data_IF_372472886755
#
_entry.id   IF_372472886755
#
_cell.length_a   1.000
_cell.length_b   1.000
_cell.length_c   1.000
_cell.angle_alpha   90.00
_cell.angle_beta   90.00
_cell.angle_gamma   90.00
#
_symmetry.space_group_name_H-M   'P 1'
#
loop_
_entity.id
_entity.type
_entity.pdbx_description
1 polymer ?
#
# COMPACT_ATOMS: atom_id res chain seq x y z
N UNK A 1 -12.19 -47.85 -5.27
CA UNK A 1 -10.91 -46.95 -5.27
C UNK A 1 -10.48 -46.78 -3.39
N UNK A 2 -9.97 -47.60 -3.31
CA UNK A 2 -9.61 -47.04 -1.22
C UNK A 2 -8.48 -46.27 -1.19
N UNK A 3 -9.03 -44.92 -0.99
CA UNK A 3 -8.55 -44.33 -0.03
C UNK A 3 -8.06 -45.07 0.95
N UNK A 4 -6.43 -45.40 1.01
CA UNK A 4 -5.96 -45.60 1.88
C UNK A 4 -5.69 -44.63 3.18
N UNK A 5 -5.93 -44.66 4.31
CA UNK A 5 -5.78 -43.91 5.43
C UNK A 5 -4.85 -44.80 6.19
N UNK A 6 -3.50 -44.04 5.32
CA UNK A 6 -2.18 -44.69 6.22
C UNK A 6 -2.32 -43.20 7.29
N UNK A 7 -2.52 -44.38 8.26
CA UNK A 7 -2.29 -43.14 10.06
C UNK A 7 -0.78 -42.55 10.14
N UNK A 8 -0.69 -41.83 9.84
CA UNK A 8 0.39 -41.11 9.59
C UNK A 8 0.68 -40.74 10.87
N UNK A 9 1.56 -42.11 11.83
CA UNK A 9 2.19 -42.25 13.32
C UNK A 9 2.83 -40.78 13.29
N UNK A 10 2.53 -40.11 14.31
CA UNK A 10 3.64 -39.45 15.03
C UNK A 10 4.56 -38.51 14.99
N UNK A 11 4.72 -38.08 13.40
CA UNK A 11 5.83 -37.29 12.79
C UNK A 11 5.43 -36.26 12.90
N UNK A 12 6.34 -35.23 14.11
CA UNK A 12 6.28 -33.81 14.52
C UNK A 12 5.54 -33.40 12.99
N UNK A 13 4.65 -32.78 12.98
CA UNK A 13 4.39 -31.57 11.28
C UNK A 13 5.35 -30.85 11.25
N UNK A 14 6.72 -31.20 10.67
CA UNK A 14 7.43 -29.70 10.90
C UNK A 14 6.89 -28.67 10.09
N UNK A 15 6.94 -27.65 10.69
CA UNK A 15 6.88 -26.28 10.14
C UNK A 15 8.18 -25.52 9.68
N UNK A 16 9.13 -26.99 9.03
CA UNK A 16 10.21 -26.32 8.87
C UNK A 16 10.61 -25.25 8.15
N UNK A 17 10.18 -25.16 6.52
CA UNK A 17 9.96 -24.23 5.69
C UNK A 17 9.35 -23.54 6.22
N UNK A 18 7.96 -23.14 6.89
CA UNK A 18 7.00 -21.83 7.13
C UNK A 18 8.05 -21.07 8.25
N UNK A 19 8.59 -21.90 9.15
CA UNK A 19 9.60 -21.17 10.44
C UNK A 19 10.64 -20.70 9.31
N UNK A 20 11.51 -20.59 8.66
CA UNK A 20 12.14 -20.08 8.00
C UNK A 20 11.65 -19.11 7.29
N UNK A 21 10.62 -19.40 6.41
CA UNK A 21 10.63 -18.07 5.89
C UNK A 21 9.63 -16.93 6.94
N UNK A 22 9.22 -17.34 8.21
CA UNK A 22 8.77 -16.54 9.27
C UNK A 22 9.61 -15.66 9.64
N UNK A 23 11.25 -16.49 9.31
CA UNK A 23 12.21 -15.80 10.53
C UNK A 23 12.96 -14.66 9.60
N UNK A 24 12.74 -14.95 8.19
CA UNK A 24 13.46 -14.26 7.10
C UNK A 24 12.39 -12.93 7.17
N UNK A 25 11.45 -12.72 7.73
CA UNK A 25 10.23 -11.56 7.81
C UNK A 25 10.68 -10.80 9.24
N UNK A 26 11.02 -11.76 10.01
CA UNK A 26 11.11 -11.15 11.75
C UNK A 26 12.73 -10.43 11.71
N UNK A 27 13.51 -10.73 10.87
CA UNK A 27 14.77 -10.83 10.65
C UNK A 27 15.39 -9.08 11.93
N UNK A 28 15.83 -8.91 13.29
CA UNK A 28 15.62 -8.36 13.40
C UNK A 28 16.83 -7.06 12.66
N UNK A 29 18.11 -8.27 12.45
CA UNK A 29 18.97 -7.21 11.89
C UNK A 29 19.18 -6.39 10.67
N UNK A 30 18.40 -6.99 9.70
CA UNK A 30 17.63 -7.26 8.56
C UNK A 30 16.77 -5.75 7.98
N UNK A 31 16.56 -5.58 6.86
CA UNK A 31 15.46 -3.96 6.60
C UNK A 31 14.57 -4.16 7.25
N UNK A 32 13.90 -3.38 7.54
CA UNK A 32 12.28 -3.44 8.00
C UNK A 32 11.31 -3.44 6.79
N UNK A 33 11.64 -2.86 5.61
CA UNK A 33 10.99 -2.54 4.76
C UNK A 33 11.23 -4.31 3.84
N UNK A 34 10.11 -4.77 3.63
CA UNK A 34 10.37 -5.98 2.94
C UNK A 34 9.56 -6.15 1.78
N UNK A 35 10.35 -7.27 1.11
CA UNK A 35 9.29 -7.52 -0.46
C UNK A 35 9.56 -9.00 0.03
N UNK A 36 8.31 -9.57 -0.81
CA UNK A 36 8.32 -10.98 -1.08
C UNK A 36 8.01 -10.84 -2.39
N UNK A 37 9.11 -12.05 -3.31
CA UNK A 37 8.42 -12.72 -4.78
C UNK A 37 8.46 -13.80 -4.61
N UNK A 38 7.49 -14.34 -5.20
CA UNK A 38 7.36 -15.76 -5.81
C UNK A 38 8.06 -15.98 -7.46
N UNK A 39 8.88 -16.37 -7.21
CA UNK A 39 9.24 -16.79 -9.38
C UNK A 39 9.09 -18.28 -9.24
N UNK A 40 9.84 -19.19 -10.33
CA UNK A 40 9.91 -20.00 -11.14
C UNK A 40 10.90 -20.61 -10.08
N UNK A 41 10.73 -22.19 -10.36
CA UNK A 41 11.85 -22.90 -9.66
C UNK A 41 13.12 -22.58 -10.14
N UNK A 42 13.10 -22.57 -11.79
CA UNK A 42 14.67 -22.41 -12.35
C UNK A 42 15.29 -21.14 -12.12
N UNK A 43 14.29 -19.75 -11.94
CA UNK A 43 15.06 -18.66 -11.13
C UNK A 43 16.06 -18.92 -10.22
N UNK A 44 15.36 -19.77 -9.15
CA UNK A 44 16.42 -20.57 -8.00
C UNK A 44 17.87 -21.25 -8.29
N UNK A 45 18.04 -21.47 -9.76
CA UNK A 45 19.29 -22.29 -10.11
C UNK A 45 20.35 -21.28 -10.65
N UNK A 46 19.75 -20.31 -10.93
CA UNK A 46 20.73 -19.76 -11.36
C UNK A 46 22.16 -19.27 -10.28
N UNK A 47 23.41 -19.27 -10.66
CA UNK A 47 24.74 -19.56 -10.07
C UNK A 47 24.80 -18.46 -8.45
N UNK A 48 24.04 -16.62 -9.11
CA UNK A 48 24.01 -16.18 -8.00
C UNK A 48 23.20 -16.45 -7.00
N UNK A 49 21.84 -17.18 -7.23
CA UNK A 49 21.10 -16.99 -6.44
C UNK A 49 21.46 -18.86 -5.19
N UNK A 50 22.08 -19.29 -6.46
CA UNK A 50 22.51 -20.97 -5.62
C UNK A 50 23.14 -20.71 -4.86
N UNK A 51 24.27 -20.10 -5.23
CA UNK A 51 25.63 -19.21 -4.30
C UNK A 51 25.02 -19.20 -2.61
N UNK A 52 23.76 -18.34 -2.66
CA UNK A 52 23.24 -18.00 -1.54
C UNK A 52 22.19 -18.57 -0.98
N UNK A 53 22.03 -20.13 -1.85
CA UNK A 53 20.64 -21.09 -1.33
C UNK A 53 21.86 -22.52 -0.86
N UNK A 54 23.16 -22.76 -1.22
CA UNK A 54 23.82 -23.78 -0.95
C UNK A 54 24.02 -23.52 0.59
N UNK A 55 23.66 -22.51 1.19
CA UNK A 55 23.90 -22.90 2.91
C UNK A 55 22.54 -23.19 3.25
N UNK A 56 21.09 -23.15 2.98
CA UNK A 56 19.80 -23.54 3.31
C UNK A 56 19.05 -24.39 2.34
N UNK A 57 18.83 -24.40 1.16
CA UNK A 57 18.51 -25.85 0.48
C UNK A 57 17.39 -25.64 0.69
N UNK A 58 16.07 -24.82 1.14
CA UNK A 58 14.39 -24.90 1.11
C UNK A 58 14.11 -24.04 0.46
N UNK A 59 14.39 -23.68 -0.84
CA UNK A 59 13.89 -22.71 -1.79
C UNK A 59 13.33 -21.44 -1.41
N UNK A 60 14.04 -20.78 -0.39
CA UNK A 60 13.69 -19.58 0.31
C UNK A 60 15.05 -19.19 -0.08
N UNK A 61 15.15 -17.55 -0.20
CA UNK A 61 16.28 -16.91 -0.05
C UNK A 61 15.87 -15.65 0.18
N UNK A 62 16.97 -14.71 1.57
CA UNK A 62 17.03 -13.90 1.28
C UNK A 62 18.00 -12.59 1.02
N UNK A 63 17.52 -11.35 0.23
CA UNK A 63 18.33 -10.32 -0.67
C UNK A 63 18.31 -9.23 0.61
N UNK A 64 19.60 -8.61 0.35
CA UNK A 64 19.63 -7.18 1.10
C UNK A 64 19.77 -6.58 -0.01
N UNK A 65 19.21 -5.66 -0.42
CA UNK A 65 19.18 -4.44 -1.40
C UNK A 65 20.33 -3.33 -0.98
N UNK A 66 21.02 -2.64 -1.00
CA UNK A 66 21.87 -1.53 -0.54
C UNK A 66 21.18 -0.18 -1.32
N UNK A 67 20.63 -0.24 -2.25
CA UNK A 67 20.23 0.67 -3.31
C UNK A 67 18.68 1.50 -2.86
N UNK A 68 17.99 0.23 -2.77
CA UNK A 68 16.43 0.44 -2.40
C UNK A 68 16.37 0.33 -0.87
N UNK A 69 17.36 -0.34 0.19
CA UNK A 69 17.44 -0.29 1.30
C UNK A 69 16.12 -1.22 1.87
N UNK A 70 15.91 -2.09 1.13
CA UNK A 70 14.81 -3.31 1.43
C UNK A 70 15.33 -4.20 1.17
N UNK A 71 14.82 -5.54 2.04
CA UNK A 71 14.98 -6.78 1.86
C UNK A 71 13.79 -7.93 1.33
N UNK A 72 14.77 -8.24 0.21
CA UNK A 72 13.71 -9.12 -0.67
C UNK A 72 13.76 -10.41 -0.10
N UNK A 73 12.60 -11.14 -0.14
CA UNK A 73 12.35 -12.71 0.36
C UNK A 73 12.18 -13.25 -1.04
N UNK A 74 12.72 -13.81 -1.63
CA UNK A 74 13.24 -14.87 -2.58
C UNK A 74 12.01 -16.30 -2.31
N UNK A 75 10.81 -16.42 -2.90
CA UNK A 75 10.57 -17.50 -3.29
C UNK A 75 10.16 -18.38 -4.09
N UNK A 76 10.85 -20.02 -4.02
CA UNK A 76 10.58 -20.53 -5.58
C UNK A 76 8.70 -21.33 -4.83
N UNK A 77 8.11 -21.68 -6.10
CA UNK A 77 6.75 -22.23 -6.20
C UNK A 77 6.56 -24.11 -5.83
N UNK A 78 7.82 -24.23 -5.48
CA UNK A 78 7.92 -25.66 -5.14
C UNK A 78 7.83 -25.52 -2.91
N UNK A 79 8.42 -24.35 -2.93
CA UNK A 79 8.65 -23.81 -1.25
C UNK A 79 7.44 -23.35 -1.19
N UNK A 80 6.62 -22.50 -1.83
CA UNK A 80 5.20 -22.19 -1.49
C UNK A 80 4.16 -23.25 -1.05
N UNK A 81 4.12 -24.20 -1.82
CA UNK A 81 3.57 -25.23 -2.04
C UNK A 81 3.59 -26.32 -0.66
N UNK A 82 5.10 -26.78 -0.60
CA UNK A 82 5.35 -27.18 1.16
C UNK A 82 5.17 -26.38 2.37
N UNK A 83 5.26 -25.00 2.45
CA UNK A 83 4.81 -24.13 3.08
C UNK A 83 3.38 -24.45 3.42
N UNK A 84 2.62 -24.45 2.30
CA UNK A 84 1.05 -24.34 2.87
C UNK A 84 0.70 -25.82 3.04
N UNK A 85 1.63 -26.43 3.28
CA UNK A 85 1.18 -27.99 3.34
C UNK A 85 1.75 -28.05 5.10
N UNK A 86 2.65 -27.75 5.16
CA UNK A 86 3.27 -27.81 6.49
C UNK A 86 2.42 -26.82 7.37
N UNK A 87 1.71 -25.60 6.87
CA UNK A 87 0.97 -24.98 7.90
C UNK A 87 -0.54 -25.72 7.70
N UNK A 88 -1.12 -25.50 6.65
CA UNK A 88 -2.78 -26.31 6.55
C UNK A 88 -2.62 -27.89 7.45
N UNK A 89 -1.47 -28.45 7.40
CA UNK A 89 -2.04 -29.83 8.05
C UNK A 89 -2.06 -29.45 9.73
N UNK A 90 -0.83 -28.86 10.43
CA UNK A 90 -0.45 -27.89 11.17
C UNK A 90 -1.74 -27.85 11.92
N UNK A 91 -2.70 -26.65 11.25
CA UNK A 91 -3.74 -26.07 11.91
C UNK A 91 -5.16 -26.94 11.85
N UNK A 92 -5.12 -27.82 10.93
CA UNK A 92 -6.29 -28.14 10.30
C UNK A 92 -6.70 -29.78 10.28
N UNK A 93 -5.70 -31.10 10.75
CA UNK A 93 -5.33 -31.82 10.73
C UNK A 93 -4.48 -32.57 12.10
N UNK A 94 -4.75 -31.59 13.11
CA UNK A 94 -3.48 -32.36 14.34
C UNK A 94 -4.48 -31.90 15.27
N UNK A 95 -4.66 -33.05 15.88
CA UNK A 95 -5.05 -33.05 17.01
C UNK A 95 -4.86 -31.80 17.90
N UNK A 96 -5.76 -30.49 18.55
CA UNK A 96 -5.82 -29.45 18.75
C UNK A 96 -4.93 -29.29 20.43
N UNK A 97 -5.01 -30.45 21.44
CA UNK A 97 -4.32 -30.32 22.64
C UNK A 97 -2.93 -30.23 22.68
N UNK A 98 -1.88 -30.48 21.35
CA UNK A 98 -0.57 -30.44 21.75
C UNK A 98 -0.34 -29.19 21.24
N UNK A 99 -0.53 -28.07 20.47
CA UNK A 99 -0.30 -26.94 19.72
C UNK A 99 0.56 -26.38 20.12
N UNK A 100 1.83 -25.61 20.30
CA UNK A 100 2.74 -24.61 20.83
C UNK A 100 2.32 -23.50 20.09
N UNK A 101 1.95 -22.44 21.21
CA UNK A 101 1.43 -20.67 20.44
C UNK A 101 2.45 -20.43 19.62
N UNK A 102 3.77 -19.93 19.65
CA UNK A 102 4.75 -20.44 18.26
C UNK A 102 4.81 -20.83 16.70
N UNK A 103 4.66 -21.72 17.26
CA UNK A 103 4.21 -22.85 16.17
C UNK A 103 2.38 -22.70 15.25
N UNK A 104 1.57 -22.07 16.34
CA UNK A 104 0.51 -21.49 15.66
C UNK A 104 0.69 -20.35 15.08
N UNK A 105 1.51 -19.59 15.40
CA UNK A 105 1.10 -18.17 15.05
C UNK A 105 2.14 -17.98 13.10
N UNK A 106 3.20 -18.69 13.39
CA UNK A 106 4.04 -18.96 11.83
C UNK A 106 2.87 -19.88 11.21
N UNK A 107 1.98 -21.00 11.62
CA UNK A 107 1.74 -21.58 10.33
C UNK A 107 0.49 -20.74 10.32
N UNK A 108 -0.19 -19.97 11.00
CA UNK A 108 -1.72 -18.92 10.68
C UNK A 108 -0.63 -17.78 9.56
N UNK A 109 0.29 -16.90 9.89
CA UNK A 109 0.99 -16.17 8.90
C UNK A 109 1.37 -16.82 7.50
N UNK A 110 1.52 -17.72 7.41
CA UNK A 110 1.60 -18.98 6.29
C UNK A 110 0.66 -19.21 5.63
N UNK A 111 -0.34 -19.28 6.22
CA UNK A 111 -1.57 -19.78 5.80
C UNK A 111 -2.65 -18.39 5.43
N UNK A 112 -1.96 -17.07 5.73
CA UNK A 112 -3.02 -15.61 5.50
C UNK A 112 -1.98 -15.14 4.21
N UNK A 113 -0.30 -15.83 4.20
CA UNK A 113 0.13 -15.77 2.88
C UNK A 113 -0.10 -15.97 1.73
N UNK A 114 -0.48 -17.63 1.71
CA UNK A 114 -1.38 -18.30 1.05
C UNK A 114 -2.66 -18.53 0.56
N UNK A 115 -3.03 -18.01 1.80
CA UNK A 115 -4.92 -18.90 1.56
C UNK A 115 -5.39 -17.13 2.39
N UNK A 116 -5.53 -15.97 1.78
CA UNK A 116 -5.26 -14.40 2.36
C UNK A 116 -6.78 -14.31 2.98
N UNK A 117 -7.97 -15.13 2.55
CA UNK A 117 -9.02 -14.83 3.03
C UNK A 117 -9.41 -16.04 4.19
N UNK A 118 -8.75 -16.91 4.62
CA UNK A 118 -8.96 -17.76 5.87
C UNK A 118 -9.42 -16.75 6.87
N UNK A 119 -10.23 -16.93 7.13
CA UNK A 119 -10.63 -16.43 8.73
C UNK A 119 -10.40 -17.06 10.01
N UNK A 120 -10.38 -18.19 10.04
CA UNK A 120 -10.20 -19.04 10.78
C UNK A 120 -8.16 -18.81 11.33
N UNK A 121 -7.24 -18.56 10.67
CA UNK A 121 -6.24 -18.59 10.80
C UNK A 121 -6.22 -17.39 10.89
N UNK A 122 -6.90 -16.37 10.48
CA UNK A 122 -6.61 -14.87 11.25
C UNK A 122 -6.91 -14.80 12.82
N UNK A 123 -8.33 -15.82 13.10
CA UNK A 123 -8.52 -15.73 14.74
C UNK A 123 -7.45 -16.08 15.57
N UNK A 124 -6.69 -17.57 15.10
CA UNK A 124 -5.16 -17.90 15.71
C UNK A 124 -4.50 -17.13 15.98
N UNK A 125 -3.97 -16.34 14.62
CA UNK A 125 -2.78 -15.34 14.48
C UNK A 125 -3.34 -14.07 15.81
N UNK A 126 -4.33 -13.63 15.61
CA UNK A 126 -5.11 -12.63 16.59
C UNK A 126 -4.72 -12.91 17.80
N UNK A 127 -5.22 -14.51 18.05
CA UNK A 127 -5.06 -15.15 19.87
C UNK A 127 -3.76 -15.19 19.89
N UNK A 128 -2.98 -15.51 19.33
CA UNK A 128 -1.55 -16.35 19.23
C UNK A 128 -0.62 -14.49 19.69
N UNK A 129 -0.83 -13.16 19.05
CA UNK A 129 -0.43 -11.94 19.24
C UNK A 129 -0.26 -11.96 21.03
N UNK A 130 0.96 -11.82 21.49
CA UNK A 130 1.37 -11.06 22.86
C UNK A 130 1.02 -9.61 22.35
N UNK A 131 0.30 -9.41 23.33
CA UNK A 131 -0.08 -7.25 23.26
C UNK A 131 1.30 -6.78 23.99
N UNK A 132 2.48 -7.12 23.41
CA UNK A 132 3.97 -6.74 23.97
C UNK A 132 4.71 -5.79 22.62
N UNK A 133 5.18 -5.09 22.99
CA UNK A 133 5.77 -3.86 21.46
C UNK A 133 6.47 -4.97 20.46
N UNK A 134 7.12 -5.59 21.01
CA UNK A 134 7.88 -6.52 20.01
C UNK A 134 7.17 -7.71 19.23
N UNK A 135 5.90 -8.49 19.70
CA UNK A 135 5.34 -9.31 19.07
C UNK A 135 4.30 -8.59 18.57
N UNK A 136 4.30 -7.09 18.58
CA UNK A 136 3.01 -6.48 17.37
C UNK A 136 3.75 -5.87 16.56
N UNK A 137 5.11 -5.23 17.01
CA UNK A 137 5.48 -4.98 15.50
C UNK A 137 6.15 -5.76 14.91
N UNK A 138 6.45 -6.78 15.00
CA UNK A 138 7.00 -8.29 14.49
C UNK A 138 5.91 -8.35 13.00
N UNK A 139 4.77 -8.73 13.93
CA UNK A 139 3.57 -9.13 13.08
C UNK A 139 3.34 -7.95 12.10
N UNK A 140 3.61 -7.01 12.58
CA UNK A 140 2.94 -5.43 11.71
C UNK A 140 3.77 -5.68 10.25
N UNK A 141 5.62 -5.31 10.60
CA UNK A 141 6.12 -5.77 9.86
C UNK A 141 6.09 -6.90 8.69
N UNK A 142 5.62 -8.37 9.25
CA UNK A 142 5.56 -9.74 8.33
C UNK A 142 4.31 -9.31 7.85
N UNK A 143 3.16 -8.29 8.21
CA UNK A 143 1.90 -8.40 7.20
C UNK A 143 2.30 -7.36 6.48
N UNK A 144 3.20 -6.27 6.66
CA UNK A 144 3.49 -5.51 5.45
C UNK A 144 3.89 -5.92 3.95
N UNK A 145 5.07 -6.68 4.58
CA UNK A 145 5.24 -7.81 3.61
C UNK A 145 4.65 -8.41 3.00
N UNK A 146 3.98 -9.22 3.71
CA UNK A 146 2.69 -10.08 2.63
C UNK A 146 1.95 -9.04 1.95
N UNK A 147 1.16 -8.12 2.14
CA UNK A 147 0.62 -6.46 1.42
C UNK A 147 1.51 -6.21 0.71
N UNK A 148 3.04 -6.54 0.15
CA UNK A 148 3.70 -5.51 -0.43
C UNK A 148 4.54 -6.78 -1.54
N UNK A 149 3.69 -8.15 -1.28
CA UNK A 149 4.38 -9.07 -2.36
C UNK A 149 3.62 -8.85 -3.81
N UNK A 150 4.43 -9.59 -4.75
CA UNK A 150 4.35 -9.75 -6.02
C UNK A 150 3.09 -11.13 -6.16
N UNK A 151 2.13 -11.36 -4.97
CA UNK A 151 1.37 -12.07 -5.14
C UNK A 151 -0.07 -11.42 -4.85
N UNK A 152 -0.87 -11.74 -6.06
CA UNK A 152 -1.83 -10.40 -6.27
C UNK A 152 -2.88 -10.68 -4.71
N UNK A 153 -3.71 -12.31 -4.90
CA UNK A 153 -4.50 -12.32 -4.13
C UNK A 153 -4.33 -11.97 -2.29
N UNK A 154 -2.77 -12.19 -1.89
CA UNK A 154 -2.51 -11.74 -0.79
C UNK A 154 -2.08 -9.95 -0.63
N UNK A 155 -1.67 -9.66 -1.51
CA UNK A 155 -1.71 -8.27 -1.83
C UNK A 155 -3.02 -7.12 -1.79
N UNK A 156 -3.51 -7.87 -2.75
CA UNK A 156 -5.09 -7.42 -2.62
C UNK A 156 -6.33 -8.13 -1.48
N UNK A 157 -5.81 -8.76 -0.71
CA UNK A 157 -6.80 -9.51 0.61
C UNK A 157 -7.34 -8.30 1.74
N UNK A 158 -8.53 -7.96 1.73
CA UNK A 158 -9.52 -7.28 2.75
C UNK A 158 -8.84 -7.68 3.78
N UNK A 159 -8.76 -9.06 4.16
CA UNK A 159 -8.68 -9.57 5.90
C UNK A 159 -7.32 -8.90 6.25
N UNK A 160 -5.96 -9.25 5.05
CA UNK A 160 -4.31 -8.41 5.42
C UNK A 160 -4.66 -7.29 5.63
N UNK A 161 -5.12 -6.39 5.29
CA UNK A 161 -5.19 -4.97 5.02
C UNK A 161 -6.05 -4.55 6.26
N UNK A 162 -7.31 -5.31 7.01
CA UNK A 162 -8.17 -4.89 8.02
C UNK A 162 -7.13 -4.94 9.03
N UNK A 163 -6.29 -6.59 9.14
CA UNK A 163 -5.17 -7.12 9.98
C UNK A 163 -4.35 -5.60 9.92
N UNK A 164 -3.72 -5.33 9.21
CA UNK A 164 -2.92 -3.95 9.04
C UNK A 164 -3.53 -3.11 9.66
N UNK A 165 -4.17 -2.48 9.17
CA UNK A 165 -4.97 -1.52 10.37
C UNK A 165 -5.31 -1.74 11.38
N UNK A 166 -5.85 -2.63 11.75
CA UNK A 166 -6.02 -2.91 13.06
C UNK A 166 -4.53 -3.18 14.07
N UNK A 167 -3.61 -3.73 13.89
CA UNK A 167 -2.26 -3.68 14.09
C UNK A 167 -1.59 -1.91 14.33
N UNK A 168 -1.78 -1.03 13.25
CA UNK A 168 -1.42 0.74 13.35
C UNK A 168 -2.20 0.68 14.33
N UNK A 169 -3.58 0.47 14.55
CA UNK A 169 -4.12 1.47 15.31
C UNK A 169 -3.46 0.82 16.78
N UNK A 170 -3.70 -0.64 17.35
CA UNK A 170 -2.87 -0.70 18.00
C UNK A 170 -1.63 -0.33 18.67
N UNK A 171 -0.69 -0.52 17.95
CA UNK A 171 0.41 0.59 18.19
C UNK A 171 0.24 2.17 18.52
N UNK A 172 -0.78 2.67 17.34
CA UNK A 172 -0.48 3.97 18.06
C UNK A 172 -1.75 4.57 19.01
N UNK A 173 -1.76 3.36 19.60
CA UNK A 173 -3.29 3.36 20.78
C UNK A 173 -2.09 2.99 22.25
N UNK A 174 -0.54 2.51 22.02
CA UNK A 174 -0.25 1.87 22.94
C UNK A 174 1.27 3.05 23.64
N UNK A 175 1.43 2.82 25.34
CA UNK A 175 2.33 3.56 25.64
C UNK A 175 3.76 3.64 25.36
N UNK A 176 3.83 3.08 24.02
CA UNK A 176 5.23 2.55 23.06
C UNK A 176 5.95 3.27 22.64
N UNK A 177 4.90 4.47 21.97
CA UNK A 177 5.28 5.33 21.11
C UNK A 177 6.16 6.74 22.03
N UNK A 178 7.29 6.90 21.31
CA UNK A 178 8.35 7.90 21.87
C UNK A 178 7.82 9.16 20.95
N UNK A 179 7.60 10.33 21.44
CA UNK A 179 7.28 11.68 21.13
C UNK A 179 8.95 11.43 20.11
N UNK A 180 8.80 12.25 18.63
CA UNK A 180 9.96 12.56 18.26
C UNK A 180 10.58 13.84 18.91
N UNK A 181 11.66 13.65 18.47
CA UNK A 181 12.78 14.56 19.03
C UNK A 181 12.19 15.88 18.26
N UNK A 182 12.05 17.17 18.56
CA UNK A 182 12.08 18.37 18.02
C UNK A 182 12.90 18.28 16.68
N UNK A 183 12.86 17.68 15.87
CA UNK A 183 13.61 17.62 14.28
C UNK A 183 12.98 18.25 13.26
N UNK A 184 12.72 19.76 13.44
CA UNK A 184 12.35 20.39 12.19
C UNK A 184 12.20 19.85 11.00
N UNK A 185 13.01 18.85 10.67
CA UNK A 185 13.49 18.40 9.35
C UNK A 185 13.08 16.52 9.15
N UNK A 186 11.84 16.79 8.52
CA UNK A 186 10.95 15.07 8.30
C UNK A 186 11.66 14.74 7.06
N UNK A 187 12.84 15.23 6.32
CA UNK A 187 13.74 14.96 4.94
C UNK A 187 14.77 13.70 5.98
N UNK A 188 15.36 14.16 6.98
CA UNK A 188 16.21 13.17 7.81
C UNK A 188 16.36 11.96 8.59
N UNK A 189 14.47 12.15 8.72
CA UNK A 189 13.90 10.60 9.15
C UNK A 189 13.17 9.66 8.50
N UNK A 190 14.10 9.69 7.20
CA UNK A 190 13.06 8.70 6.15
C UNK A 190 14.29 7.64 5.98
N UNK A 191 15.56 7.12 6.75
CA UNK A 191 15.67 5.68 6.86
C UNK A 191 15.92 5.02 8.34
N UNK A 192 14.79 4.09 8.41
CA UNK A 192 14.53 3.34 9.44
C UNK A 192 15.78 2.06 8.61
N UNK A 193 16.69 1.97 9.64
CA UNK A 193 17.82 1.05 9.24
C UNK A 193 17.48 -0.26 9.31
N UNK A 194 17.17 -0.98 10.21
CA UNK A 194 16.59 -1.90 10.73
C UNK A 194 15.50 -1.79 11.55
N UNK A 195 15.22 -3.58 11.51
CA UNK A 195 14.08 -3.60 13.08
C UNK A 195 14.10 -3.64 14.05
N UNK A 196 15.47 -4.15 14.85
CA UNK A 196 15.79 -3.90 16.21
C UNK A 196 16.19 -2.09 16.28
N UNK A 197 16.54 -1.31 15.32
CA UNK A 197 16.83 0.06 15.52
C UNK A 197 15.20 0.91 15.54
N UNK A 198 14.09 0.14 14.86
CA UNK A 198 13.00 1.03 14.98
C UNK A 198 12.66 0.44 16.53
N UNK A 199 12.30 -1.03 16.96
CA UNK A 199 11.85 -1.05 18.19
C UNK A 199 12.54 -0.32 19.36
N UNK A 200 14.06 0.15 18.96
CA UNK A 200 14.43 1.05 20.04
C UNK A 200 13.63 2.20 20.52
N UNK A 201 12.59 2.98 19.58
CA UNK A 201 12.91 4.11 19.36
C UNK A 201 11.46 4.83 18.70
N UNK A 202 10.72 3.57 18.29
CA UNK A 202 8.93 3.55 17.27
C UNK A 202 8.42 5.09 17.92
N UNK A 203 8.60 5.82 16.96
CA UNK A 203 7.83 7.11 16.89
C UNK A 203 6.48 7.09 16.25
N UNK A 204 5.82 7.87 16.27
CA UNK A 204 4.46 8.63 15.81
C UNK A 204 4.83 8.98 13.98
N UNK A 205 5.76 9.14 13.71
CA UNK A 205 6.21 9.71 12.72
C UNK A 205 6.62 8.38 11.74
N UNK A 206 7.36 7.73 12.31
CA UNK A 206 7.90 6.68 11.42
C UNK A 206 6.77 5.30 11.40
N UNK A 207 5.56 5.28 12.19
CA UNK A 207 4.84 4.36 12.09
C UNK A 207 4.05 4.64 10.83
N UNK A 208 3.62 6.20 11.14
CA UNK A 208 2.74 7.01 9.90
C UNK A 208 3.98 6.67 8.36
N UNK A 209 4.78 6.88 8.52
CA UNK A 209 5.74 6.58 7.35
C UNK A 209 6.30 5.21 6.91
N UNK A 210 6.01 3.93 7.78
CA UNK A 210 6.16 3.01 7.14
C UNK A 210 4.71 2.32 6.93
N UNK A 211 3.70 2.52 7.28
CA UNK A 211 2.20 2.63 6.87
C UNK A 211 1.80 3.10 5.08
N UNK A 212 2.42 4.47 5.10
CA UNK A 212 2.25 4.72 3.84
C UNK A 212 3.16 4.16 2.53
N UNK A 213 4.69 4.10 3.13
CA UNK A 213 5.68 3.23 2.12
C UNK A 213 4.74 2.11 2.04
N UNK A 214 4.24 1.21 2.57
CA UNK A 214 3.31 -0.10 2.54
C UNK A 214 2.58 0.02 1.43
N UNK A 215 1.95 0.92 1.96
CA UNK A 215 0.59 1.60 0.66
C UNK A 215 1.19 2.01 -0.71
N UNK A 216 2.41 2.42 -0.86
CA UNK A 216 2.82 2.92 -1.75
C UNK A 216 3.29 2.20 -2.77
N UNK A 217 4.04 1.08 -1.90
CA UNK A 217 4.61 -0.09 -2.86
C UNK A 217 4.37 -1.18 -2.98
N UNK A 218 2.93 -1.41 -2.25
CA UNK A 218 1.67 -2.28 -2.76
C UNK A 218 1.23 -2.02 -4.01
N UNK A 219 0.77 -0.51 -4.41
CA UNK A 219 0.23 -0.04 -5.74
C UNK A 219 1.30 0.20 -6.80
N UNK A 220 2.58 0.40 -6.47
CA UNK A 220 3.27 -0.08 -7.03
C UNK A 220 3.27 -1.47 -7.56
N UNK A 221 3.92 -2.77 -7.16
CA UNK A 221 3.38 -3.68 -7.28
C UNK A 221 2.14 -4.18 -8.39
N UNK A 222 1.17 -4.23 -7.49
CA UNK A 222 -0.33 -3.84 -7.91
C UNK A 222 -0.83 -3.03 -8.37
N UNK A 223 -0.85 -2.46 -9.40
CA UNK A 223 -1.36 -0.91 -9.78
C UNK A 223 -3.12 -0.98 -9.38
N UNK A 224 -3.91 0.40 -8.83
CA UNK A 224 -5.16 0.50 -8.74
C UNK A 224 -5.73 -0.68 -7.24
N UNK A 225 -4.36 -0.38 -6.62
CA UNK A 225 -4.79 -1.78 -5.39
C UNK A 225 -5.85 -0.43 -4.60
N UNK A 226 -7.65 -0.85 -4.23
CA UNK A 226 -8.17 -0.03 -3.91
C UNK A 226 -8.09 0.04 -2.11
N UNK A 227 -7.92 -1.62 -1.52
CA UNK A 227 -7.22 -1.65 -0.58
C UNK A 227 -6.38 -0.75 0.23
N UNK A 228 -4.98 -0.61 -0.28
CA UNK A 228 -4.17 -0.12 -0.04
C UNK A 228 -4.32 1.66 0.06
N UNK A 229 -5.17 2.20 -1.18
CA UNK A 229 -5.51 3.52 -1.56
C UNK A 229 -6.59 3.72 -0.44
N UNK A 230 -7.32 3.01 0.31
CA UNK A 230 -8.43 3.04 1.62
C UNK A 230 -7.93 3.51 2.36
N UNK A 231 -6.84 2.45 2.81
CA UNK A 231 -6.11 2.65 3.66
C UNK A 231 -4.67 3.41 4.25
N UNK A 232 -4.33 4.23 2.91
CA UNK A 232 -3.72 5.27 2.79
C UNK A 232 -4.90 6.78 3.46
N UNK A 233 -6.44 6.87 2.93
CA UNK A 233 -6.84 7.83 3.32
C UNK A 233 -6.92 7.60 5.04
N UNK A 234 -7.20 6.45 5.24
CA UNK A 234 -6.88 6.10 6.96
C UNK A 234 -5.88 6.46 7.75
N UNK A 235 -4.84 6.39 6.98
CA UNK A 235 -3.33 6.52 7.87
C UNK A 235 -3.47 8.46 8.18
N UNK A 236 -3.33 8.88 6.41
CA UNK A 236 -3.56 10.54 6.61
C UNK A 236 -5.17 11.09 7.23
N UNK A 237 -6.16 10.09 7.69
CA UNK A 237 -7.24 10.95 7.96
C UNK A 237 -6.29 10.94 9.98
N UNK A 238 -5.83 9.91 9.99
CA UNK A 238 -5.84 9.90 11.72
C UNK A 238 -4.14 10.40 12.06
N UNK A 239 -3.46 11.03 11.33
CA UNK A 239 -2.32 11.94 11.06
C UNK A 239 -2.58 13.37 12.00
N UNK A 240 -2.62 13.66 13.26
CA UNK A 240 -2.75 14.52 13.71
C UNK A 240 -1.72 16.15 13.32
N UNK A 241 -0.62 15.49 12.68
CA UNK A 241 0.56 16.73 12.71
C UNK A 241 0.15 17.04 11.50
N UNK A 242 0.24 18.06 11.31
CA UNK A 242 -0.06 18.67 9.68
C UNK A 242 1.36 18.96 8.98
N UNK A 243 2.67 19.08 9.54
CA UNK A 243 3.87 18.93 8.75
C UNK A 243 4.02 17.54 8.46
N UNK A 244 4.04 16.70 9.14
CA UNK A 244 3.91 15.09 8.57
C UNK A 244 3.01 14.94 7.51
N UNK A 245 1.52 14.90 7.87
CA UNK A 245 0.50 15.08 6.89
C UNK A 245 0.88 15.61 5.19
N UNK A 246 1.18 16.91 5.50
CA UNK A 246 1.77 17.43 4.61
C UNK A 246 2.66 16.71 3.98
N UNK A 247 4.51 16.36 4.34
CA UNK A 247 4.97 15.74 3.90
C UNK A 247 4.80 14.36 3.08
N UNK A 248 3.49 13.62 3.71
CA UNK A 248 3.43 12.41 3.33
C UNK A 248 2.29 12.56 2.01
N UNK A 249 1.50 13.49 2.14
CA UNK A 249 1.05 13.83 0.48
C UNK A 249 1.98 14.43 -0.06
N UNK A 250 2.97 15.01 -0.52
CA UNK A 250 4.19 15.68 -1.17
C UNK A 250 4.59 14.31 -1.40
N UNK A 251 5.19 13.03 -0.88
CA UNK A 251 5.91 11.88 -0.65
C UNK A 251 4.86 10.98 -2.23
N UNK A 252 3.58 11.07 -1.84
CA UNK A 252 2.36 10.61 -2.68
C UNK A 252 2.76 11.23 -3.58
N UNK A 253 2.50 12.38 -3.87
CA UNK A 253 2.81 13.21 -5.19
C UNK A 253 4.06 13.12 -6.27
N UNK A 254 5.01 13.05 -5.39
CA UNK A 254 5.97 12.79 -5.92
C UNK A 254 6.53 11.34 -6.53
N UNK A 255 6.10 10.58 -5.62
CA UNK A 255 5.53 8.85 -6.18
C UNK A 255 5.11 8.69 -7.80
N UNK A 256 3.66 9.78 -7.75
CA UNK A 256 3.42 9.82 -9.15
C UNK A 256 3.45 10.85 -10.31
N UNK A 257 4.84 11.66 -9.77
CA UNK A 257 5.67 12.30 -10.75
C UNK A 257 6.70 11.52 -11.43
N UNK A 258 7.52 10.43 -11.09
CA UNK A 258 8.33 9.58 -11.69
C UNK A 258 7.41 8.46 -13.06
N UNK A 259 6.98 7.80 -12.94
CA UNK A 259 6.47 6.78 -13.95
C UNK A 259 5.19 6.31 -13.64
N UNK A 260 4.63 6.80 -12.62
CA UNK A 260 3.33 5.58 -12.32
C UNK A 260 1.75 6.81 -12.11
N UNK A 261 0.92 6.97 -12.79
CA UNK A 261 -0.29 7.51 -12.59
C UNK A 261 -1.59 6.84 -12.42
N UNK A 262 -1.74 6.38 -11.56
CA UNK A 262 -2.74 5.71 -10.78
C UNK A 262 -4.07 6.57 -10.36
N UNK A 263 -5.00 6.98 -10.71
CA UNK A 263 -6.50 7.30 -10.72
C UNK A 263 -6.86 7.04 -9.00
N UNK A 264 -6.61 5.62 -8.52
CA UNK A 264 -7.59 5.66 -7.28
C UNK A 264 -6.48 6.63 -6.01
N UNK A 265 -4.85 6.65 -6.09
CA UNK A 265 -3.99 7.66 -5.60
C UNK A 265 -4.28 9.20 -5.75
N UNK A 266 -4.48 9.90 -6.61
CA UNK A 266 -4.74 10.85 -6.90
C UNK A 266 -5.88 11.67 -6.24
N UNK A 267 -7.12 10.63 -6.35
CA UNK A 267 -8.43 10.59 -5.51
C UNK A 267 -7.98 10.38 -3.82
N UNK A 268 -6.90 9.84 -3.70
CA UNK A 268 -6.73 10.28 -2.26
C UNK A 268 -6.11 11.26 -1.59
N UNK A 269 -5.38 12.20 -2.47
CA UNK A 269 -4.86 13.70 -2.76
C UNK A 269 -5.75 14.51 -2.64
N UNK A 270 -6.58 14.36 -3.19
CA UNK A 270 -8.10 14.93 -3.35
C UNK A 270 -8.87 15.11 -2.25
N UNK A 271 -9.23 13.99 -1.63
CA UNK A 271 -10.43 13.35 -0.62
C UNK A 271 -9.41 13.89 0.50
N UNK A 272 -8.15 14.19 0.85
CA UNK A 272 -7.52 14.78 1.67
C UNK A 272 -7.37 16.77 1.95
N UNK A 273 -7.42 16.56 0.56
CA UNK A 273 -7.01 18.24 0.12
C UNK A 273 -8.72 19.36 0.64
N UNK A 274 -9.91 18.06 0.22
CA UNK A 274 -10.72 18.55 -0.14
C UNK A 274 -11.60 18.50 1.27
N UNK A 275 -11.30 17.80 2.18
CA UNK A 275 -12.00 16.80 2.99
C UNK A 275 -13.12 16.10 2.76
N UNK A 276 -13.38 16.02 1.54
CA UNK A 276 -15.37 15.67 1.21
C UNK A 276 -15.75 14.45 1.28
N UNK A 277 -14.75 13.40 1.58
CA UNK A 277 -15.17 11.91 2.15
C UNK A 277 -14.87 12.23 3.98
N UNK A 278 -14.21 12.87 4.64
CA UNK A 278 -13.86 13.07 5.93
C UNK A 278 -15.13 12.22 6.88
N UNK A 279 -16.61 12.99 6.24
CA UNK A 279 -17.80 12.51 6.85
C UNK A 279 -18.12 10.88 6.40
N UNK A 280 -17.68 10.10 5.91
CA UNK A 280 -18.06 8.84 5.45
C UNK A 280 -16.84 8.02 6.81
N UNK A 281 -15.95 8.12 7.18
CA UNK A 281 -15.56 7.81 8.33
C UNK A 281 -15.93 8.54 9.74
N UNK A 282 -16.91 8.75 9.75
CA UNK A 282 -17.60 9.43 10.97
C UNK A 282 -17.47 8.19 12.12
N UNK A 283 -17.39 7.07 11.79
CA UNK A 283 -17.84 6.13 12.78
C UNK A 283 -16.59 6.22 13.49
N UNK A 284 -15.58 5.87 12.93
CA UNK A 284 -13.94 5.72 13.51
C UNK A 284 -13.69 7.38 14.31
N UNK A 285 -13.98 8.37 13.22
CA UNK A 285 -13.63 9.35 14.18
C UNK A 285 -14.90 9.95 15.47
N UNK A 286 -15.84 8.88 15.93
CA UNK A 286 -16.74 9.12 17.03
C UNK A 286 -15.91 8.21 17.93
N UNK A 287 -15.42 6.88 17.31
CA UNK A 287 -14.61 6.18 18.60
C UNK A 287 -13.44 6.69 18.84
N UNK A 288 -12.61 7.69 18.29
CA UNK A 288 -11.46 8.68 18.75
C UNK A 288 -12.08 9.94 19.09
N UNK A 289 -12.95 10.64 19.23
CA UNK A 289 -13.54 11.91 19.41
C UNK A 289 -13.94 11.59 20.90
N UNK A 290 -14.53 10.30 21.26
CA UNK A 290 -14.71 9.83 22.69
C UNK A 290 -13.57 9.45 23.51
N UNK A 291 -12.34 9.66 22.75
CA UNK A 291 -11.16 10.00 23.24
C UNK A 291 -9.87 11.08 23.54
N UNK A 292 -10.24 12.04 22.49
CA UNK A 292 -9.02 12.85 22.41
C UNK A 292 -9.69 14.24 21.95
N UNK A 293 -10.52 14.56 21.47
CA UNK A 293 -11.52 15.33 21.23
C UNK A 293 -11.38 16.71 20.17
N UNK A 294 -10.14 16.23 19.18
CA UNK A 294 -8.99 17.34 18.38
C UNK A 294 -9.44 17.05 16.92
N UNK A 295 -10.06 18.45 16.06
CA UNK A 295 -10.10 18.48 14.88
C UNK A 295 -8.86 18.63 14.11
N UNK A 296 -8.66 17.66 12.68
CA UNK A 296 -7.34 17.42 12.33
C UNK A 296 -7.16 17.67 10.61
N UNK A 297 -7.43 19.19 10.35
CA UNK A 297 -7.87 20.06 9.25
C UNK A 297 -6.53 20.41 8.87
N UNK A 298 -6.21 20.56 7.61
CA UNK A 298 -4.72 21.16 7.23
C UNK A 298 -5.44 22.38 6.99
N UNK A 299 -4.24 23.21 7.14
CA UNK A 299 -3.81 24.50 6.89
C UNK A 299 -4.13 25.05 5.56
N UNK A 300 -4.55 26.17 4.90
CA UNK A 300 -4.50 26.21 3.60
C UNK A 300 -3.90 26.80 3.20
N UNK A 301 -2.69 27.15 3.96
CA UNK A 301 -1.66 27.28 3.00
C UNK A 301 -0.59 26.21 2.43
N UNK A 302 -1.17 25.06 3.23
CA UNK A 302 -0.63 23.96 2.45
C UNK A 302 -1.48 23.12 1.86
N UNK A 303 -2.71 23.43 1.97
CA UNK A 303 -3.28 22.95 0.34
C UNK A 303 -2.80 23.93 -0.82
N UNK A 304 -2.59 25.03 -0.76
CA UNK A 304 -2.47 25.91 -1.62
C UNK A 304 -0.84 25.60 -2.29
N UNK A 305 -0.17 25.14 -1.47
CA UNK A 305 1.57 24.07 -1.74
C UNK A 305 1.14 23.19 -2.71
N UNK A 306 0.41 22.17 -2.28
CA UNK A 306 0.06 20.91 -2.92
C UNK A 306 -0.48 21.20 -3.95
N UNK A 307 -1.64 21.99 -4.33
CA UNK A 307 -2.15 22.44 -5.38
C UNK A 307 -0.87 23.00 -6.12
N UNK A 308 -0.19 24.45 -6.24
CA UNK A 308 0.97 24.51 -6.64
C UNK A 308 2.05 23.65 -7.29
N UNK A 309 1.97 22.73 -6.50
CA UNK A 309 2.88 21.21 -6.83
C UNK A 309 2.25 20.35 -7.74
N UNK A 310 1.40 20.42 -8.02
CA UNK A 310 0.12 19.56 -8.73
C UNK A 310 0.17 20.18 -10.08
N UNK A 311 0.01 22.04 -9.95
CA UNK A 311 -0.10 22.38 -11.15
C UNK A 311 0.80 22.42 -11.88
N UNK A 312 2.39 22.19 -11.33
CA UNK A 312 3.55 22.64 -11.92
C UNK A 312 4.30 21.16 -12.69
N UNK A 313 3.48 20.47 -12.46
CA UNK A 313 3.79 18.64 -12.80
C UNK A 313 2.90 18.57 -14.27
N UNK A 314 3.62 18.96 -15.48
CA UNK A 314 2.63 18.90 -17.04
C UNK A 314 2.36 17.02 -16.89
N UNK A 315 1.94 16.36 -17.16
CA UNK A 315 1.45 15.01 -17.49
C UNK A 315 0.16 15.48 -18.21
N UNK A 316 -0.62 14.04 -19.11
CA UNK A 316 -1.80 13.26 -20.02
C UNK A 316 -2.46 12.67 -18.78
N UNK A 317 -2.31 12.73 -16.88
CA UNK A 317 -2.83 12.02 -16.54
C UNK A 317 -4.50 12.75 -15.81
N UNK A 318 -5.60 11.65 -16.42
CA UNK A 318 -6.87 12.22 -16.08
C UNK A 318 -7.43 12.78 -14.30
N UNK A 319 -6.49 11.82 -13.65
CA UNK A 319 -6.88 12.22 -12.25
C UNK A 319 -5.89 13.16 -11.49
N UNK A 320 -4.83 13.39 -12.32
CA UNK A 320 -4.06 14.38 -11.98
C UNK A 320 -5.41 15.68 -12.61
N UNK A 321 -5.66 15.79 -13.62
CA UNK A 321 -6.77 17.27 -14.10
C UNK A 321 -8.00 17.32 -13.33
N UNK A 322 -8.56 15.95 -13.20
CA UNK A 322 -9.19 15.78 -12.11
C UNK A 322 -9.41 16.72 -11.01
N UNK A 323 -8.07 16.21 -9.78
CA UNK A 323 -7.81 16.84 -8.85
C UNK A 323 -7.50 18.30 -8.63
N UNK A 324 -6.84 18.47 -9.80
CA UNK A 324 -6.42 20.01 -10.12
C UNK A 324 -7.56 20.94 -9.82
N UNK A 325 -8.24 20.75 -11.63
CA UNK A 325 -9.51 20.96 -11.24
C UNK A 325 -10.97 21.36 -10.50
N UNK A 326 -10.41 20.35 -9.42
CA UNK A 326 -11.90 20.33 -8.30
C UNK A 326 -10.75 21.30 -7.15
N UNK A 327 -9.73 21.03 -6.85
CA UNK A 327 -9.00 22.30 -5.78
C UNK A 327 -9.16 23.66 -6.79
N UNK A 328 -8.95 23.54 -7.84
CA UNK A 328 -8.69 25.37 -8.43
C UNK A 328 -10.22 25.48 -8.34
N UNK A 329 -11.51 25.08 -8.39
CA UNK A 329 -12.76 25.22 -8.12
C UNK A 329 -12.88 25.91 -6.86
N UNK A 330 -12.45 25.02 -5.68
CA UNK A 330 -12.71 25.28 -4.29
C UNK A 330 -11.94 26.63 -3.81
N UNK A 331 -10.49 26.51 -4.35
CA UNK A 331 -9.98 27.96 -4.18
C UNK A 331 -10.83 29.14 -4.55
N UNK A 332 -11.60 29.00 -5.15
CA UNK A 332 -12.60 30.12 -6.12
C UNK A 332 -11.84 30.61 -7.52
N UNK A 333 -10.50 29.62 -7.89
CA UNK A 333 -9.49 30.90 -8.93
C UNK A 333 -10.56 29.92 -10.27
N UNK A 334 -11.20 29.62 -10.32
CA UNK A 334 -12.04 28.72 -11.58
C UNK A 334 -12.20 29.80 -12.63
N UNK A 335 -12.27 30.54 -12.78
CA UNK A 335 -12.23 31.04 -14.27
C UNK A 335 -11.44 30.70 -15.32
N UNK A 336 -9.94 31.39 -14.99
CA UNK A 336 -9.00 31.36 -16.07
C UNK A 336 -8.52 29.81 -16.33
N UNK A 337 -8.12 29.06 -15.37
CA UNK A 337 -7.71 27.66 -15.53
C UNK A 337 -8.82 26.86 -16.39
N UNK A 338 -10.07 26.91 -16.19
CA UNK A 338 -11.14 26.19 -16.62
C UNK A 338 -10.81 27.17 -18.01
N UNK A 339 -10.95 28.29 -18.24
CA UNK A 339 -11.07 29.07 -19.76
C UNK A 339 -9.72 28.30 -20.50
N UNK A 340 -8.62 28.00 -19.65
CA UNK A 340 -7.26 27.75 -20.30
C UNK A 340 -7.64 26.81 -21.06
N UNK A 341 -8.02 25.47 -20.51
CA UNK A 341 -8.25 24.14 -20.82
C UNK A 341 -8.75 24.09 -21.34
N UNK A 342 -10.22 24.47 -21.41
CA UNK A 342 -11.57 24.64 -22.58
C UNK A 342 -11.12 25.18 -23.84
N UNK A 343 -10.00 26.37 -23.58
CA UNK A 343 -9.17 26.83 -25.47
C UNK A 343 -8.27 25.49 -25.75
N UNK A 344 -7.76 24.82 -24.77
CA UNK A 344 -6.93 23.77 -25.24
C UNK A 344 -7.53 22.71 -25.87
N UNK A 345 -8.63 22.35 -25.44
CA UNK A 345 -9.58 21.12 -26.02
C UNK A 345 -9.87 21.66 -27.06
N UNK A 346 -10.55 22.80 -27.81
CA UNK A 346 -11.18 23.47 -28.32
C UNK A 346 -10.33 23.68 -29.92
N UNK A 347 -8.98 23.70 -29.71
CA UNK A 347 -7.49 24.12 -30.18
C UNK A 347 -7.16 22.80 -30.75
N UNK A 348 -7.51 22.12 -29.96
CA UNK A 348 -7.28 20.36 -30.62
C UNK A 348 -8.30 19.68 -31.49
N UNK A 349 -9.60 20.20 -31.05
CA UNK A 349 -10.83 20.36 -31.76
C UNK A 349 -11.04 20.92 -33.54
N UNK A 350 -10.30 21.69 -33.26
CA UNK A 350 -10.23 22.63 -34.55
C UNK A 350 -9.08 22.24 -35.06
N UNK A 351 -8.08 21.72 -34.67
CA UNK A 351 -6.93 21.70 -35.72
C UNK A 351 -6.89 20.23 -36.34
N UNK A 352 -8.02 19.16 -35.60
CA UNK A 352 -8.60 17.87 -36.16
C UNK A 352 -9.64 17.62 -36.74
N UNK A 353 -10.13 18.77 -36.86
CA UNK A 353 -11.44 18.75 -37.46
C UNK A 353 -12.84 17.91 -36.53
N UNK A 354 -12.55 18.33 -35.41
CA UNK A 354 -13.37 16.86 -34.62
C UNK A 354 -14.40 18.03 -34.18
N UNK A 355 -15.72 17.83 -33.97
CA UNK A 355 -16.48 18.42 -33.07
C UNK A 355 -16.84 17.91 -31.45
N UNK A 356 -16.81 16.73 -30.96
CA UNK A 356 -16.50 16.03 -29.95
C UNK A 356 -15.63 15.31 -29.98
N UNK A 357 -14.42 15.51 -28.96
CA UNK A 357 -13.50 14.13 -28.74
C UNK A 357 -14.01 13.09 -28.30
N UNK A 358 -15.39 13.17 -27.06
CA UNK A 358 -15.82 12.37 -26.80
C UNK A 358 -16.49 11.61 -27.83
N UNK A 359 -16.95 11.67 -28.77
CA UNK A 359 -18.18 11.28 -29.79
C UNK A 359 -17.26 10.34 -30.59
N UNK A 360 -16.14 10.61 -30.64
CA UNK A 360 -15.29 9.48 -31.40
C UNK A 360 -15.00 8.30 -30.96
N UNK A 361 -16.37 7.01 -31.90
CA UNK A 361 -16.34 6.05 -31.77
C UNK A 361 -15.42 5.06 -32.14
N UNK A 362 -14.31 4.48 -32.39
CA UNK A 362 -13.72 3.48 -33.31
C UNK A 362 -11.80 4.15 -32.88
N UNK A 363 -11.10 3.38 -33.07
CA UNK A 363 -9.96 4.15 -32.97
C UNK A 363 -9.61 5.12 -34.13
N UNK A 364 -9.59 5.94 -33.86
CA UNK A 364 -8.93 6.87 -34.70
C UNK A 364 -7.78 6.88 -35.56
N UNK A 365 -7.46 6.73 -36.30
CA UNK A 365 -6.57 6.32 -37.07
C UNK A 365 -5.22 7.42 -37.44
N UNK A 366 -5.16 7.17 -35.81
CA UNK A 366 -3.74 8.20 -35.44
C UNK A 366 -2.15 7.14 -35.57
N UNK A 367 -2.41 5.94 -36.32
CA UNK A 367 -1.58 4.61 -35.90
C UNK A 367 -0.12 4.99 -36.59
N UNK A 368 0.03 6.03 -36.94
CA UNK A 368 1.53 6.59 -37.06
C UNK A 368 1.81 7.71 -36.44
N UNK A 369 1.76 8.60 -35.72
CA UNK A 369 1.91 9.70 -35.06
C UNK A 369 1.63 9.46 -33.36
N UNK A 370 2.83 9.12 -32.79
CA UNK A 370 2.69 8.65 -31.20
C UNK A 370 2.71 10.54 -30.56
N UNK A 371 3.28 11.58 -30.91
CA UNK A 371 2.84 12.71 -30.70
C UNK A 371 0.86 13.02 -30.21
N UNK A 372 0.72 12.84 -31.92
CA UNK A 372 -1.38 13.23 -31.67
C UNK A 372 -1.66 12.26 -30.94
N UNK A 373 -1.21 10.98 -30.90
CA UNK A 373 -1.83 9.72 -29.92
C UNK A 373 -2.18 10.90 -28.36
N UNK A 374 -1.05 11.02 -27.75
CA UNK A 374 -0.24 11.93 -26.71
C UNK A 374 -1.59 12.70 -26.73
N UNK A 375 -1.11 14.02 -27.68
CA UNK A 375 -2.52 15.23 -27.66
C UNK A 375 -4.01 14.98 -27.33
N UNK A 376 -4.25 13.60 -27.85
CA UNK A 376 -5.77 13.40 -28.04
C UNK A 376 -5.96 12.95 -26.76
N UNK A 377 -5.12 11.98 -26.10
CA UNK A 377 -5.32 11.16 -25.02
C UNK A 377 -5.71 12.44 -23.36
N UNK A 378 -4.67 13.75 -23.79
CA UNK A 378 -4.51 14.87 -22.78
C UNK A 378 -6.06 15.95 -23.38
N UNK A 379 -6.43 15.76 -24.55
CA UNK A 379 -7.61 16.86 -24.60
C UNK A 379 -8.99 16.07 -24.24
N UNK A 380 -8.92 14.52 -24.17
CA UNK A 380 -10.06 13.98 -24.00
C UNK A 380 -9.97 14.08 -22.24
N UNK A 381 -8.79 13.85 -21.50
CA UNK A 381 -8.70 13.43 -20.38
C UNK A 381 -9.33 14.72 -19.47
N UNK A 382 -8.58 16.03 -20.24
CA UNK A 382 -9.16 17.62 -19.88
C UNK A 382 -10.84 17.50 -20.06
N UNK A 383 -11.08 17.19 -21.41
CA UNK A 383 -12.53 17.00 -21.36
C UNK A 383 -13.30 16.35 -20.32
N UNK A 384 -13.37 15.21 -20.06
CA UNK A 384 -13.79 14.62 -18.94
C UNK A 384 -13.41 15.10 -17.77
N UNK A 385 -12.50 16.02 -17.15
CA UNK A 385 -12.76 15.86 -15.93
C UNK A 385 -13.51 17.51 -16.01
N UNK A 386 -13.28 18.57 -16.99
CA UNK A 386 -14.20 19.49 -17.21
C UNK A 386 -15.84 19.09 -16.93
N UNK A 387 -16.03 18.16 -17.71
CA UNK A 387 -17.00 17.40 -17.76
C UNK A 387 -17.82 17.00 -16.17
N UNK A 388 -16.92 16.43 -15.64
CA UNK A 388 -17.24 15.85 -14.11
C UNK A 388 -17.25 16.86 -13.03
N UNK A 389 -16.71 18.06 -12.98
CA UNK A 389 -16.90 19.05 -12.23
C UNK A 389 -18.13 20.16 -12.64
N UNK A 390 -18.50 19.98 -13.98
CA UNK A 390 -19.68 20.73 -13.94
C UNK A 390 -20.99 19.80 -13.93
N UNK A 391 -20.71 18.83 -13.87
CA UNK A 391 -21.91 17.88 -13.33
C UNK A 391 -21.98 18.09 -11.64
N UNK A 392 -20.81 18.05 -11.03
CA UNK A 392 -20.82 18.51 -9.60
C UNK A 392 -21.29 19.95 -9.14
N UNK A 393 -21.21 20.99 -9.83
CA UNK A 393 -21.72 22.44 -9.74
C UNK A 393 -23.31 22.43 -9.76
N UNK A 394 -23.98 21.56 -10.67
CA UNK A 394 -25.50 21.57 -11.32
C UNK A 394 -26.24 20.80 -9.97
N UNK A 395 -25.02 19.81 -9.08
CA UNK A 395 -26.02 19.38 -8.15
C UNK A 395 -25.88 20.63 -6.65
N UNK A 396 -25.36 21.28 -6.27
CA UNK A 396 -25.19 22.38 -5.54
C UNK A 396 -25.74 23.51 -5.73
N UNK A 397 -25.88 23.73 -7.20
CA UNK A 397 -27.45 25.44 -7.20
C UNK A 397 -28.46 24.67 -7.52
#
# INVERSE_FOLDING_TARGET
MNINEERVSGKHLGLDTSRLFVQYLSDKTSRVIKKIQIVPDETMVQPEIRAIMAHEGRGIVTLQDELSGINEVLLSKSATRLMFNESFQYIYRTDQTSHVREDLKVASIVLLFMTPVDTHALKILWNCLRVDKEDVMEVFVIVAALLTCNYERTNKSSCLWELFKKLYVLILSSSWIVEPPECKSYEKLTRIPNLQGWLDRVSNFEICQFGCSTCLRSVLVHPRNYYACNLLRFLLSTCEDSGLKLHLIIQIIDFHNGEYDDYSLWMVVLDVCLDAKYRQMEYYREQRKMIDGRETTLPSLDVLRIYLKIKNCYTTSYGRFLTMLKLHYEFGLGLELETNLKNRVYSFEKAHGVVDIRKIEGPVNISSDALLKEEYEKALNIKRALCECQKNRKKHS
#
